data_IF_809681849134
#
_entry.id   IF_809681849134
#
_cell.length_a   1.000
_cell.length_b   1.000
_cell.length_c   1.000
_cell.angle_alpha   90.00
_cell.angle_beta   90.00
_cell.angle_gamma   90.00
#
_symmetry.space_group_name_H-M   'P 1'
#
loop_
_entity.id
_entity.type
_entity.pdbx_description
1 polymer ?
#
# COMPACT_ATOMS: atom_id res chain seq x y z
N UNK A 1 -18.25 -11.33 35.04
CA UNK A 1 -17.23 -11.18 33.62
C UNK A 1 -17.50 -9.42 33.98
N UNK A 2 -16.15 -9.02 34.23
CA UNK A 2 -15.69 -8.13 34.29
C UNK A 2 -15.75 -7.10 32.86
N UNK A 3 -16.11 -5.90 32.79
CA UNK A 3 -15.86 -5.06 31.53
C UNK A 3 -14.78 -5.93 30.79
N UNK A 4 -14.14 -5.80 29.87
CA UNK A 4 -12.72 -6.17 28.98
C UNK A 4 -12.35 -5.09 29.04
N UNK A 5 -11.36 -4.56 29.55
CA UNK A 5 -10.68 -3.13 29.37
C UNK A 5 -10.35 -2.90 27.49
N UNK A 6 -11.00 -2.16 27.64
CA UNK A 6 -10.87 -1.45 26.00
C UNK A 6 -9.63 -0.79 25.46
N UNK A 7 -9.05 -1.48 24.61
CA UNK A 7 -7.44 -0.70 24.24
C UNK A 7 -7.38 0.37 23.46
N UNK A 8 -7.03 1.39 23.53
CA UNK A 8 -6.83 2.40 22.42
C UNK A 8 -5.52 2.36 22.22
N UNK A 9 -5.22 2.33 20.88
CA UNK A 9 -4.44 2.30 20.31
C UNK A 9 -4.32 3.48 19.10
N UNK A 10 -3.36 3.71 18.76
CA UNK A 10 -3.41 4.85 17.76
C UNK A 10 -4.09 5.07 16.61
N UNK A 11 -4.71 6.69 16.42
CA UNK A 11 -5.41 6.51 14.74
C UNK A 11 -5.12 5.63 14.03
N UNK A 12 -5.78 5.89 12.90
CA UNK A 12 -5.52 4.83 11.64
C UNK A 12 -5.86 3.30 11.28
N UNK A 13 -6.85 2.80 12.64
CA UNK A 13 -6.81 1.22 12.83
C UNK A 13 -8.07 1.09 13.05
N UNK A 14 -9.02 1.85 12.95
CA UNK A 14 -10.57 2.43 12.84
C UNK A 14 -11.16 1.10 11.88
N UNK A 15 -12.02 0.73 12.00
CA UNK A 15 -12.83 -0.27 10.90
C UNK A 15 -12.63 0.78 9.34
N UNK A 16 -12.94 1.44 9.08
CA UNK A 16 -12.52 2.66 7.83
C UNK A 16 -11.51 2.55 7.75
N UNK A 17 -10.29 2.56 8.26
CA UNK A 17 -9.05 2.67 7.90
C UNK A 17 -8.76 1.49 7.57
N UNK A 18 -9.12 0.71 8.23
CA UNK A 18 -8.62 -1.16 7.98
C UNK A 18 -9.50 -1.47 6.46
N UNK A 19 -10.92 -1.35 6.61
CA UNK A 19 -11.07 -1.13 5.16
C UNK A 19 -10.45 -0.66 3.92
N UNK A 20 -9.81 0.50 4.74
CA UNK A 20 -8.93 1.12 2.98
C UNK A 20 -7.80 0.55 2.75
N UNK A 21 -7.05 -0.05 4.05
CA UNK A 21 -6.07 -0.18 3.32
C UNK A 21 -6.14 -2.14 2.86
N UNK A 22 -7.26 -2.64 2.96
CA UNK A 22 -7.91 -4.21 2.37
C UNK A 22 -8.14 -3.77 1.03
N UNK A 23 -8.91 -2.54 0.59
CA UNK A 23 -9.48 -2.05 -0.47
C UNK A 23 -7.89 -1.59 -0.98
N UNK A 24 -7.18 -0.62 -1.04
CA UNK A 24 -5.45 -0.09 -1.52
C UNK A 24 -5.17 -1.67 -1.39
N UNK A 25 -5.29 -2.35 -0.85
CA UNK A 25 -4.05 -3.97 -1.43
C UNK A 25 -5.09 -4.50 -2.56
N UNK A 26 -6.36 -4.74 -2.34
CA UNK A 26 -6.67 -5.57 -3.66
C UNK A 26 -6.71 -4.43 -5.27
N UNK A 27 -6.55 -2.89 -5.10
CA UNK A 27 -6.81 -2.13 -6.02
C UNK A 27 -5.22 -2.39 -6.51
N UNK A 28 -3.82 -2.45 -6.10
CA UNK A 28 -2.92 -2.77 -6.40
C UNK A 28 -2.61 -3.15 -7.99
N UNK A 29 -3.26 -4.30 -8.47
CA UNK A 29 -2.90 -4.60 -9.98
C UNK A 29 -3.36 -3.41 -10.84
N UNK A 30 -4.57 -2.99 -10.53
CA UNK A 30 -5.21 -2.02 -10.87
C UNK A 30 -4.59 -0.61 -11.40
N UNK A 31 -3.87 -0.32 -10.48
CA UNK A 31 -3.35 0.87 -9.93
C UNK A 31 -1.93 0.38 -10.92
N UNK A 32 -1.03 -0.71 -11.17
CA UNK A 32 0.24 -0.97 -11.77
C UNK A 32 -0.79 -1.02 -13.17
N UNK A 33 -1.44 -1.18 -13.70
CA UNK A 33 -2.15 -1.52 -14.93
C UNK A 33 -2.19 -0.70 -15.47
N UNK A 34 -3.01 0.64 -14.53
CA UNK A 34 -3.70 2.03 -15.08
C UNK A 34 -2.20 3.11 -15.33
N UNK A 35 -0.68 2.84 -14.90
CA UNK A 35 0.32 3.46 -14.77
C UNK A 35 1.18 2.70 -16.46
N UNK A 36 0.66 2.06 -16.70
CA UNK A 36 1.36 1.48 -18.13
C UNK A 36 1.42 2.24 -19.33
N UNK A 37 2.17 3.43 -19.98
CA UNK A 37 1.87 3.95 -21.07
C UNK A 37 0.98 5.67 -20.44
N UNK A 38 0.85 5.80 -19.17
CA UNK A 38 0.26 6.99 -18.62
C UNK A 38 1.11 8.42 -17.93
N UNK A 39 1.26 9.09 -18.45
CA UNK A 39 1.82 9.87 -18.32
C UNK A 39 1.33 10.80 -17.74
N UNK A 40 -0.04 10.74 -17.16
CA UNK A 40 -0.45 11.36 -15.78
C UNK A 40 -0.02 11.22 -14.34
N UNK A 41 0.36 11.94 -13.29
CA UNK A 41 1.15 11.32 -12.22
C UNK A 41 -0.12 10.14 -11.41
N UNK A 42 -0.82 9.82 -11.75
CA UNK A 42 -2.24 8.81 -11.14
C UNK A 42 -1.61 7.78 -9.79
N UNK A 43 -0.02 7.56 -9.76
CA UNK A 43 0.56 6.62 -9.01
C UNK A 43 1.35 7.42 -8.13
N UNK A 44 1.40 8.89 -8.01
CA UNK A 44 2.14 9.30 -6.95
C UNK A 44 0.88 8.96 -6.08
N UNK A 45 -0.72 9.61 -6.25
CA UNK A 45 -1.54 9.20 -5.11
C UNK A 45 -1.09 8.00 -4.33
N UNK A 46 -1.02 6.90 -4.71
CA UNK A 46 -1.24 5.67 -4.03
C UNK A 46 0.28 5.28 -3.48
N UNK A 47 1.31 6.01 -3.85
CA UNK A 47 3.04 6.16 -3.53
C UNK A 47 2.36 7.46 -1.99
N UNK A 48 1.82 8.41 -1.61
CA UNK A 48 1.67 9.32 -1.14
C UNK A 48 1.03 8.39 0.10
N UNK A 49 -0.27 7.74 -0.37
CA UNK A 49 -1.12 6.70 1.04
C UNK A 49 0.10 5.97 1.35
N UNK A 50 0.54 5.26 0.59
CA UNK A 50 1.67 3.99 1.46
C UNK A 50 2.63 5.00 1.82
N UNK A 51 3.41 5.70 1.35
CA UNK A 51 3.72 6.48 2.49
C UNK A 51 4.03 7.19 3.68
N UNK A 52 2.43 8.03 3.66
CA UNK A 52 2.17 8.22 4.57
C UNK A 52 1.43 7.49 5.90
N UNK A 53 0.64 6.03 5.59
CA UNK A 53 0.26 4.99 6.20
C UNK A 53 1.55 4.46 6.67
N UNK A 54 2.59 3.96 5.68
CA UNK A 54 3.66 3.32 6.27
C UNK A 54 4.87 4.45 7.52
N UNK A 55 4.68 5.69 7.53
CA UNK A 55 5.31 6.46 8.03
C UNK A 55 4.28 6.44 9.95
N UNK A 56 2.59 6.72 9.86
CA UNK A 56 2.35 6.48 10.73
C UNK A 56 2.17 5.18 11.94
N UNK A 57 2.70 4.05 10.81
CA UNK A 57 3.09 3.05 11.25
C UNK A 57 4.34 2.84 12.31
N UNK A 58 5.23 3.57 11.42
CA UNK A 58 6.88 3.33 12.27
C UNK A 58 6.77 4.27 13.18
N UNK A 59 5.63 5.51 13.24
CA UNK A 59 5.57 6.52 14.24
C UNK A 59 5.14 5.61 15.98
N UNK A 60 4.03 4.94 15.84
CA UNK A 60 2.89 4.34 16.36
C UNK A 60 4.14 2.95 17.02
N UNK A 61 4.70 2.52 16.11
CA UNK A 61 5.77 1.06 17.08
C UNK A 61 6.94 2.38 17.95
N UNK A 62 7.22 2.80 17.38
CA UNK A 62 8.05 4.20 18.27
C UNK A 62 8.00 4.61 19.31
N UNK A 63 6.45 4.96 19.23
CA UNK A 63 6.07 5.28 20.20
C UNK A 63 5.48 4.38 21.72
N UNK A 64 5.48 2.82 20.88
CA UNK A 64 4.71 1.80 22.20
C UNK A 64 3.09 1.87 21.58
N UNK A 65 2.67 2.74 20.77
CA UNK A 65 0.87 2.35 20.86
C UNK A 65 0.73 1.67 20.03
N UNK A 66 0.98 0.35 19.45
CA UNK A 66 0.39 -0.80 18.59
C UNK A 66 -0.34 -1.46 19.64
N UNK A 67 0.05 -2.08 20.85
CA UNK A 67 -0.35 -2.99 21.74
C UNK A 67 -0.59 -4.42 20.98
N UNK A 68 -0.92 -5.48 20.68
CA UNK A 68 -1.10 -6.33 20.18
C UNK A 68 -1.35 -6.42 18.54
N UNK A 69 -1.35 -5.21 18.02
CA UNK A 69 -1.13 -4.87 16.82
C UNK A 69 0.20 -5.08 16.27
N UNK A 70 0.96 -4.96 17.10
CA UNK A 70 2.62 -5.53 16.95
C UNK A 70 2.88 -6.91 16.44
N UNK A 71 1.82 -7.26 16.02
CA UNK A 71 1.59 -8.57 15.72
C UNK A 71 1.74 -8.47 14.49
N UNK A 72 0.92 -7.84 13.56
CA UNK A 72 1.10 -7.38 12.58
C UNK A 72 1.74 -7.35 11.60
N UNK A 73 2.67 -6.58 11.60
CA UNK A 73 3.82 -5.72 11.20
C UNK A 73 4.78 -6.98 10.32
N UNK A 74 4.86 -8.24 10.64
CA UNK A 74 5.51 -9.09 9.97
C UNK A 74 4.45 -9.64 8.69
N UNK A 75 3.45 -9.52 9.03
CA UNK A 75 2.42 -9.73 8.03
C UNK A 75 2.02 -8.99 6.54
N UNK A 76 2.22 -7.40 7.70
CA UNK A 76 2.58 -6.53 6.63
C UNK A 76 3.65 -6.55 5.84
N UNK A 77 4.88 -6.60 6.34
CA UNK A 77 6.03 -7.19 5.51
C UNK A 77 5.93 -7.94 4.50
N UNK A 78 5.00 -9.04 4.64
CA UNK A 78 5.34 -9.77 3.51
C UNK A 78 4.20 -9.45 2.50
N UNK A 79 3.24 -8.96 2.98
CA UNK A 79 2.28 -8.40 2.33
C UNK A 79 2.00 -7.07 1.14
N UNK A 80 2.56 -6.55 1.86
CA UNK A 80 2.87 -4.90 1.32
C UNK A 80 3.86 -4.96 0.38
N UNK A 81 5.19 -5.42 0.71
CA UNK A 81 6.21 -5.58 -0.09
C UNK A 81 5.97 -5.90 -1.81
N UNK A 82 4.96 -6.88 -2.07
CA UNK A 82 4.50 -6.67 -2.78
C UNK A 82 3.62 -6.09 -4.10
N UNK A 83 2.52 -5.60 -2.76
CA UNK A 83 1.64 -4.97 -3.56
C UNK A 83 1.83 -3.48 -3.48
N UNK A 84 2.96 -2.86 -2.88
CA UNK A 84 3.94 -1.01 -2.98
C UNK A 84 4.29 -1.59 -4.36
N UNK A 85 4.84 -2.42 -5.16
CA UNK A 85 5.43 -3.03 -6.80
C UNK A 85 4.03 -2.69 -7.04
N UNK A 86 2.38 -2.26 -7.14
CA UNK A 86 1.25 -1.95 -7.74
C UNK A 86 1.35 -0.33 -8.36
N UNK A 87 2.31 0.62 -7.73
CA UNK A 87 2.59 1.75 -8.22
C UNK A 87 3.79 2.69 -8.59
N UNK A 88 4.64 1.43 -9.15
CA UNK A 88 5.70 1.66 -10.07
C UNK A 88 5.55 2.15 -11.07
N UNK A 89 4.18 1.58 -11.99
CA UNK A 89 4.42 1.79 -13.61
C UNK A 89 3.80 3.30 -13.62
N UNK A 90 4.63 3.92 -15.25
CA UNK A 90 4.28 5.12 -15.38
C UNK A 90 4.94 5.20 -16.94
N UNK A 91 4.28 5.97 -17.78
CA UNK A 91 4.58 6.20 -19.18
C UNK A 91 5.73 7.26 -19.83
N UNK A 92 6.65 7.60 -18.15
CA UNK A 92 7.51 8.82 -18.60
C UNK A 92 8.84 8.26 -17.16
N UNK A 93 9.99 8.31 -18.02
CA UNK A 93 11.40 7.70 -16.88
C UNK A 93 11.51 8.47 -16.03
N UNK A 94 11.17 10.05 -16.21
CA UNK A 94 11.02 10.56 -14.65
C UNK A 94 10.57 10.78 -13.89
N UNK A 95 8.83 10.19 -13.83
CA UNK A 95 7.98 8.99 -13.54
C UNK A 95 7.91 7.78 -12.85
N UNK A 96 9.09 7.02 -13.42
CA UNK A 96 9.38 5.47 -13.52
C UNK A 96 10.64 5.33 -12.04
N UNK A 97 11.60 6.53 -12.26
CA UNK A 97 12.62 6.87 -11.63
C UNK A 97 11.85 6.82 -10.03
N UNK A 98 11.19 7.96 -10.34
CA UNK A 98 10.45 8.53 -9.00
C UNK A 98 9.78 7.57 -8.01
N UNK A 99 8.72 7.03 -8.67
CA UNK A 99 8.00 5.84 -8.18
C UNK A 99 8.87 4.54 -7.81
N UNK A 100 9.32 4.01 -8.73
CA UNK A 100 10.71 3.02 -8.50
C UNK A 100 10.98 3.45 -7.14
N UNK A 101 12.11 4.61 -7.34
CA UNK A 101 12.44 5.08 -5.94
C UNK A 101 11.95 5.05 -4.46
N UNK A 102 10.63 6.16 -4.88
CA UNK A 102 9.83 5.96 -4.10
C UNK A 102 9.02 4.75 -3.00
N UNK A 103 8.85 3.80 -3.82
CA UNK A 103 8.36 2.80 -3.72
C UNK A 103 9.46 1.91 -2.75
N UNK A 104 10.40 2.12 -3.39
CA UNK A 104 11.80 1.28 -2.35
C UNK A 104 11.90 1.94 -1.23
N UNK A 105 11.69 3.09 -1.33
CA UNK A 105 11.50 3.63 0.25
C UNK A 105 11.04 2.99 1.35
N UNK A 106 9.81 2.74 0.46
CA UNK A 106 8.64 2.50 1.25
C UNK A 106 8.63 0.75 1.71
N UNK A 107 9.26 -0.02 1.03
CA UNK A 107 9.63 -1.20 1.25
C UNK A 107 10.75 -1.23 2.36
N UNK A 108 11.59 -0.51 2.62
CA UNK A 108 12.52 -0.05 3.88
C UNK A 108 12.09 -0.01 4.67
N UNK A 109 11.73 0.99 4.71
CA UNK A 109 10.67 1.77 6.10
C UNK A 109 9.60 0.38 6.79
N UNK A 110 9.14 -0.21 5.75
CA UNK A 110 8.10 -1.50 6.14
C UNK A 110 8.85 -2.26 6.83
N UNK A 111 10.13 -3.06 6.08
CA UNK A 111 10.95 -3.87 6.90
C UNK A 111 11.53 -3.30 8.17
N UNK A 112 11.91 -2.08 8.50
CA UNK A 112 12.69 -1.47 9.29
C UNK A 112 11.72 -1.45 10.17
N UNK A 113 10.10 -1.09 10.27
CA UNK A 113 9.06 -0.79 11.05
C UNK A 113 8.40 -2.18 11.88
N UNK A 114 8.89 -3.36 11.05
CA UNK A 114 8.45 -4.75 11.20
C UNK A 114 9.44 -5.07 12.21
N UNK A 115 10.44 -5.18 11.56
CA UNK A 115 11.67 -5.39 12.55
C UNK A 115 11.74 -4.41 13.89
N UNK A 116 11.50 -3.22 14.07
CA UNK A 116 11.58 -2.93 15.27
C UNK A 116 10.14 -2.79 16.01
N UNK A 117 9.39 -3.39 15.47
CA UNK A 117 7.60 -4.18 16.33
C UNK A 117 8.24 -5.45 16.87
N UNK A 118 8.76 -5.89 16.22
CA UNK A 118 9.01 -7.51 16.33
C UNK A 118 10.43 -7.27 18.04
N UNK A 119 11.10 -6.40 17.38
CA UNK A 119 12.14 -5.84 18.83
C UNK A 119 11.77 -5.16 20.17
N UNK A 120 10.71 -4.66 19.52
CA UNK A 120 10.44 -3.22 21.02
C UNK A 120 9.17 -3.65 21.38
N UNK A 121 8.46 -4.00 20.67
CA UNK A 121 6.49 -4.06 20.95
C UNK A 121 6.63 -5.26 21.21
N UNK A 122 6.63 -6.12 20.39
CA UNK A 122 5.69 -7.74 20.36
C UNK A 122 6.74 -7.90 21.97
N UNK A 123 7.59 -8.09 22.44
CA UNK A 123 8.19 -8.47 23.89
C UNK A 123 7.22 -8.31 24.69
N UNK A 124 6.35 -6.62 24.82
CA UNK A 124 5.65 -6.19 26.01
C UNK A 124 4.16 -6.80 26.21
N UNK A 125 4.03 -7.79 25.11
CA UNK A 125 2.56 -8.66 25.34
C UNK A 125 2.86 -10.25 25.54
N UNK A 126 4.25 -10.55 26.34
CA UNK A 126 4.25 -12.16 26.48
C UNK A 126 3.13 -12.39 27.50
N UNK A 127 2.39 -13.28 27.46
CA UNK A 127 1.79 -13.68 28.16
C UNK A 127 -0.09 -12.94 28.04
N UNK A 128 -0.04 -12.10 27.39
CA UNK A 128 -1.22 -11.14 26.62
C UNK A 128 -1.70 -11.01 25.95
N UNK A 129 -0.77 -10.75 24.90
CA UNK A 129 -0.90 -10.39 23.42
C UNK A 129 -1.86 -11.70 22.48
N UNK A 130 -2.63 -12.01 22.53
CA UNK A 130 -4.01 -13.54 21.94
C UNK A 130 -3.59 -13.05 20.09
N UNK A 131 -3.52 -13.95 19.93
CA UNK A 131 -3.93 -14.42 18.45
C UNK A 131 -4.15 -15.51 17.76
N UNK A 132 -4.53 -15.86 16.60
CA UNK A 132 -4.97 -17.16 15.98
C UNK A 132 -3.89 -17.80 14.97
N UNK A 133 -3.90 -18.49 15.64
CA UNK A 133 -2.50 -19.62 14.42
C UNK A 133 -3.25 -21.29 14.64
N UNK A 134 -3.94 -21.46 13.42
CA UNK A 134 -4.45 -22.91 13.73
C UNK A 134 -5.17 -23.07 15.11
N UNK A 135 -6.04 -22.28 15.71
CA UNK A 135 -6.53 -22.19 16.95
C UNK A 135 -5.99 -20.87 17.47
N UNK A 136 -6.71 -20.25 19.14
CA UNK A 136 -5.56 -19.18 19.74
C UNK A 136 -4.68 -19.44 20.10
N UNK A 137 -3.89 -18.82 20.20
CA UNK A 137 -2.92 -18.48 20.92
C UNK A 137 -2.70 -17.65 21.66
N UNK A 138 -1.93 -17.94 22.66
CA UNK A 138 -0.97 -16.36 23.80
C UNK A 138 0.53 -16.06 23.04
N UNK A 139 1.28 -15.20 22.70
CA UNK A 139 2.62 -14.50 22.56
C UNK A 139 2.82 -15.17 23.78
N UNK A 140 4.42 -15.81 23.32
CA UNK A 140 5.23 -16.62 24.34
C UNK A 140 6.85 -16.05 23.45
N UNK A 141 7.59 -16.37 24.21
CA UNK A 141 9.39 -16.36 23.84
C UNK A 141 9.44 -17.36 22.58
N UNK A 142 8.37 -18.35 22.36
CA UNK A 142 8.36 -19.47 21.61
C UNK A 142 7.94 -19.12 20.29
N UNK A 143 6.63 -18.27 20.54
CA UNK A 143 5.62 -17.63 19.17
C UNK A 143 6.53 -16.34 18.48
N UNK A 144 7.29 -15.84 19.67
CA UNK A 144 8.04 -14.39 19.26
C UNK A 144 9.34 -14.85 18.42
N UNK A 145 9.92 -15.85 18.62
CA UNK A 145 10.78 -16.85 17.54
C UNK A 145 10.37 -17.22 16.20
N UNK A 146 9.08 -17.69 16.46
CA UNK A 146 8.76 -18.32 14.78
C UNK A 146 8.15 -16.65 14.47
N UNK A 147 7.56 -15.62 14.72
CA UNK A 147 7.97 -14.20 14.09
C UNK A 147 9.27 -13.58 13.54
N UNK A 148 9.99 -14.35 14.41
CA UNK A 148 11.74 -13.70 14.01
C UNK A 148 12.07 -14.65 12.57
N UNK A 149 11.73 -15.89 12.40
CA UNK A 149 12.24 -16.69 11.39
C UNK A 149 10.99 -16.26 10.20
N UNK A 150 9.78 -16.12 10.26
CA UNK A 150 8.86 -15.20 9.17
C UNK A 150 9.49 -14.06 8.97
N UNK A 151 9.35 -13.25 10.30
CA UNK A 151 10.47 -11.81 9.67
C UNK A 151 11.30 -11.59 8.62
N UNK A 152 12.69 -13.03 9.03
CA UNK A 152 13.64 -13.24 7.80
C UNK A 152 13.38 -13.51 6.51
N UNK A 153 12.36 -14.33 6.53
CA UNK A 153 11.68 -14.27 5.52
C UNK A 153 11.35 -13.17 4.34
N UNK A 154 10.20 -13.17 5.01
CA UNK A 154 9.54 -11.38 4.81
C UNK A 154 11.02 -10.70 4.35
N UNK A 155 12.00 -10.51 4.86
CA UNK A 155 12.83 -9.54 4.55
C UNK A 155 13.50 -10.08 3.58
N UNK A 156 13.81 -11.19 2.75
CA UNK A 156 14.32 -11.69 2.00
C UNK A 156 13.50 -11.42 0.82
N UNK A 157 12.23 -11.88 0.64
CA UNK A 157 11.38 -10.86 -0.16
C UNK A 157 11.28 -9.40 -0.61
N UNK A 158 11.49 -8.97 0.56
CA UNK A 158 11.50 -7.52 0.61
C UNK A 158 12.64 -6.84 -0.34
N UNK A 159 13.74 -7.51 -0.46
CA UNK A 159 15.12 -7.10 -0.94
C UNK A 159 14.89 -7.95 -2.76
N UNK A 160 14.43 -8.72 -2.92
CA UNK A 160 13.53 -9.15 -4.13
C UNK A 160 12.84 -7.87 -4.65
N UNK A 161 11.49 -7.45 -4.01
CA UNK A 161 10.89 -6.67 -4.14
C UNK A 161 11.08 -5.22 -4.67
N UNK A 162 12.53 -4.56 -3.89
CA UNK A 162 13.30 -3.98 -3.82
C UNK A 162 14.16 -3.54 -5.17
N UNK A 163 14.60 -4.72 -5.63
CA UNK A 163 15.26 -4.44 -7.06
C UNK A 163 14.27 -4.24 -7.86
N UNK A 164 13.17 -5.25 -8.02
CA UNK A 164 11.78 -4.75 -8.65
C UNK A 164 11.12 -3.57 -8.68
N UNK A 165 11.29 -3.25 -7.58
CA UNK A 165 10.92 -1.77 -7.32
C UNK A 165 11.53 -0.63 -8.42
N UNK A 166 12.89 -1.02 -8.91
CA UNK A 166 13.69 -0.20 -10.02
C UNK A 166 13.43 -0.86 -11.44
N UNK A 167 13.67 -2.26 -11.26
CA UNK A 167 13.79 -2.91 -12.80
C UNK A 167 12.12 -2.97 -13.28
N UNK A 168 11.12 -2.72 -12.44
CA UNK A 168 9.94 -3.48 -13.13
C UNK A 168 9.32 -1.91 -14.12
N UNK A 169 9.56 -0.60 -13.19
CA UNK A 169 9.30 0.95 -13.93
C UNK A 169 10.20 1.14 -15.07
N UNK A 170 11.26 0.78 -15.13
CA UNK A 170 12.32 1.04 -16.63
C UNK A 170 12.15 0.10 -17.22
N UNK A 171 11.73 -1.20 -17.40
CA UNK A 171 10.95 -1.90 -17.83
C UNK A 171 9.81 -1.37 -18.83
N UNK A 172 8.84 -1.18 -18.04
CA UNK A 172 7.60 -1.21 -18.38
C UNK A 172 7.76 0.48 -19.46
N UNK A 173 7.99 1.12 -18.62
CA UNK A 173 8.81 2.29 -19.47
C UNK A 173 9.13 1.90 -21.08
N UNK A 174 10.57 1.42 -20.76
CA UNK A 174 10.65 1.19 -22.14
C UNK A 174 10.08 0.06 -23.16
N UNK A 175 9.06 -0.54 -22.41
CA UNK A 175 8.12 -1.71 -23.73
C UNK A 175 6.93 -0.51 -23.90
N UNK A 176 6.61 0.28 -22.87
CA UNK A 176 5.79 1.58 -23.53
C UNK A 176 6.25 2.47 -24.89
N UNK A 177 7.50 2.66 -24.30
CA UNK A 177 7.83 3.40 -25.93
C UNK A 177 8.33 2.22 -27.10
N UNK A 178 8.51 1.57 -26.65
CA UNK A 178 8.64 0.78 -28.08
C UNK A 178 7.36 0.23 -29.15
N UNK A 179 6.69 0.41 -28.60
CA UNK A 179 4.77 -0.22 -28.98
C UNK A 179 4.03 1.23 -28.80
N UNK A 180 4.58 2.38 -29.39
CA UNK A 180 4.00 3.28 -29.10
C UNK A 180 2.93 3.67 -30.60
N UNK A 181 3.34 2.52 -31.41
CA UNK A 181 3.00 2.29 -32.86
C UNK A 181 1.75 1.29 -33.43
N UNK A 182 2.12 0.85 -32.27
CA UNK A 182 1.19 -0.98 -32.56
C UNK A 182 -0.44 -0.76 -32.18
N UNK A 183 -1.18 -0.86 -33.28
CA UNK A 183 -2.73 -0.26 -32.62
C UNK A 183 -3.44 -1.67 -32.43
N UNK A 184 -2.64 -3.08 -32.77
CA UNK A 184 -2.95 -4.03 -32.32
C UNK A 184 -2.96 -4.56 -30.54
N UNK A 185 -1.92 -3.94 -30.31
CA UNK A 185 -1.63 -4.17 -29.11
C UNK A 185 -2.05 -3.05 -27.85
N UNK A 186 -2.95 -2.04 -28.56
CA UNK A 186 -3.30 -0.47 -27.96
C UNK A 186 -4.60 -1.66 -27.71
N UNK A 187 -5.22 -2.25 -28.64
CA UNK A 187 -6.56 -2.68 -28.36
C UNK A 187 -6.73 -3.95 -27.40
N UNK A 188 -5.31 -4.77 -27.51
CA UNK A 188 -5.28 -5.90 -26.73
C UNK A 188 -5.15 -5.38 -25.22
N UNK A 189 -4.42 -4.87 -24.80
CA UNK A 189 -3.90 -3.46 -23.90
C UNK A 189 -5.14 -2.69 -23.42
N UNK A 190 -6.00 -2.57 -24.32
CA UNK A 190 -7.29 -1.69 -23.69
C UNK A 190 -8.41 -2.83 -23.27
N UNK A 191 -8.45 -3.63 -23.74
CA UNK A 191 -9.46 -4.42 -23.63
C UNK A 191 -9.10 -5.42 -22.63
N UNK A 192 -7.91 -5.89 -22.44
CA UNK A 192 -6.97 -6.90 -21.61
C UNK A 192 -7.07 -5.98 -20.57
N UNK A 193 -6.98 -4.91 -20.23
CA UNK A 193 -7.15 -3.92 -18.57
C UNK A 193 -8.23 -3.86 -18.35
N UNK A 194 -9.15 -4.06 -18.64
CA UNK A 194 -10.74 -3.90 -17.79
C UNK A 194 -10.97 -5.80 -17.68
N UNK A 195 -10.58 -6.43 -18.11
CA UNK A 195 -10.54 -8.23 -17.41
C UNK A 195 -10.15 -8.62 -16.23
N UNK A 196 -8.58 -7.72 -16.55
CA UNK A 196 -7.12 -8.00 -16.16
C UNK A 196 -7.44 -7.23 -14.75
N UNK A 197 -8.07 -6.10 -14.46
CA UNK A 197 -8.05 -5.86 -13.12
C UNK A 197 -9.26 -6.52 -11.88
N UNK A 198 -10.25 -6.63 -12.21
CA UNK A 198 -11.11 -7.63 -11.76
C UNK A 198 -10.72 -9.00 -11.20
N UNK A 199 -9.70 -9.54 -11.88
CA UNK A 199 -9.51 -10.91 -12.12
C UNK A 199 -7.94 -10.59 -10.96
N UNK A 200 -7.38 -9.43 -10.95
CA UNK A 200 -5.93 -9.00 -10.40
C UNK A 200 -6.85 -8.55 -8.66
N UNK A 201 -7.84 -8.60 -9.11
CA UNK A 201 -8.12 -7.91 -7.98
C UNK A 201 -8.90 -9.44 -6.67
N UNK A 202 -9.60 -9.83 -7.72
CA UNK A 202 -10.20 -11.02 -7.38
C UNK A 202 -8.90 -12.01 -6.45
N UNK A 203 -7.73 -12.00 -7.70
CA UNK A 203 -6.35 -13.09 -6.98
C UNK A 203 -6.05 -12.31 -5.62
N UNK A 204 -5.47 -11.04 -5.72
CA UNK A 204 -4.96 -10.49 -4.84
C UNK A 204 -5.76 -10.28 -3.58
N UNK A 205 -7.42 -10.66 -3.68
CA UNK A 205 -8.28 -10.75 -2.12
C UNK A 205 -7.96 -12.44 -1.84
N UNK A 206 -7.57 -13.25 -2.89
CA UNK A 206 -7.71 -14.82 -2.33
C UNK A 206 -5.82 -15.08 -1.66
N UNK A 207 -5.14 -14.04 -2.26
CA UNK A 207 -3.95 -14.03 -1.63
C UNK A 207 -3.61 -13.36 -0.15
N UNK A 208 -4.68 -12.57 -0.44
CA UNK A 208 -4.78 -11.34 1.03
C UNK A 208 -5.86 -11.93 2.12
N UNK A 209 -6.76 -12.33 2.07
CA UNK A 209 -7.72 -13.18 2.82
C UNK A 209 -6.96 -13.38 4.44
N UNK A 210 -5.92 -14.31 4.01
CA UNK A 210 -5.50 -14.64 5.66
C UNK A 210 -5.38 -13.60 6.32
N UNK A 211 -4.62 -12.39 5.89
CA UNK A 211 -4.16 -11.30 6.40
C UNK A 211 -5.55 -10.48 6.99
N UNK A 212 -6.24 -10.12 6.21
CA UNK A 212 -7.90 -9.72 6.70
C UNK A 212 -8.13 -10.21 8.06
N UNK A 213 -8.24 -11.43 7.62
CA UNK A 213 -8.66 -12.74 8.80
C UNK A 213 -8.06 -12.14 10.27
N UNK A 214 -6.76 -12.54 9.67
CA UNK A 214 -5.82 -12.64 11.23
C UNK A 214 -6.20 -10.93 12.02
N UNK A 215 -5.99 -10.06 10.59
CA UNK A 215 -6.38 -8.95 11.27
C UNK A 215 -7.38 -8.42 12.32
N UNK A 216 -8.59 -9.01 11.60
CA UNK A 216 -9.97 -8.69 12.06
C UNK A 216 -9.78 -9.54 13.48
N UNK A 217 -9.27 -10.80 13.25
CA UNK A 217 -9.56 -11.60 14.38
C UNK A 217 -8.40 -10.90 15.56
N UNK A 218 -7.30 -10.47 15.43
CA UNK A 218 -6.20 -9.87 16.34
C UNK A 218 -6.93 -8.14 17.04
N UNK A 219 -7.77 -7.89 16.33
CA UNK A 219 -8.32 -6.66 16.86
C UNK A 219 -9.66 -6.90 17.53
N UNK A 220 -10.44 -7.79 17.29
CA UNK A 220 -11.44 -7.94 18.47
C UNK A 220 -11.01 -9.16 19.32
N UNK A 221 -10.52 -9.96 19.11
CA UNK A 221 -9.68 -10.76 20.61
C UNK A 221 -9.16 -9.71 21.27
N UNK A 222 -8.19 -9.27 20.91
CA UNK A 222 -7.89 -8.21 22.30
C UNK A 222 -8.79 -6.32 23.00
N UNK A 223 -9.72 -6.33 22.22
CA UNK A 223 -10.80 -5.29 22.28
C UNK A 223 -10.24 -3.90 21.70
N UNK A 224 -9.50 -4.11 20.67
CA UNK A 224 -8.79 -2.55 20.05
C UNK A 224 -9.26 -2.17 19.33
N UNK A 225 -9.20 -0.44 19.78
CA UNK A 225 -10.18 0.47 19.06
C UNK A 225 -9.46 1.57 18.93
N UNK A 226 -9.54 2.10 18.06
CA UNK A 226 -9.10 3.64 17.25
C UNK A 226 -9.48 4.54 16.81
N UNK A 227 -9.06 5.51 16.80
CA UNK A 227 -9.72 6.45 16.06
C UNK A 227 -9.80 6.72 14.06
N UNK A 228 -10.73 6.92 13.77
CA UNK A 228 -10.54 7.13 12.40
C UNK A 228 -9.63 8.04 11.63
N UNK A 229 -8.47 8.08 10.87
CA UNK A 229 -7.35 9.02 10.45
C UNK A 229 -8.23 9.54 9.24
N UNK A 230 -8.97 10.35 9.22
CA UNK A 230 -9.07 11.25 7.90
C UNK A 230 -7.74 11.73 7.15
N UNK A 231 -6.99 11.41 7.43
CA UNK A 231 -5.84 11.70 6.64
C UNK A 231 -5.27 11.09 5.22
N UNK A 232 -5.54 9.71 6.35
CA UNK A 232 -5.46 8.36 5.35
C UNK A 232 -6.88 8.02 4.31
N UNK A 233 -8.24 8.41 5.07
CA UNK A 233 -9.16 8.60 4.17
C UNK A 233 -8.97 9.60 2.81
N UNK A 234 -8.57 10.48 2.82
CA UNK A 234 -8.63 11.73 2.11
C UNK A 234 -7.73 11.66 0.76
N UNK A 235 -6.28 10.78 1.20
CA UNK A 235 -5.00 9.90 0.49
C UNK A 235 -5.36 8.88 -0.23
N UNK A 236 -6.37 8.38 -0.11
CA UNK A 236 -7.17 7.22 -0.54
C UNK A 236 -7.78 7.82 -1.66
N UNK A 237 -9.00 8.52 -1.19
CA UNK A 237 -9.86 9.54 -1.93
C UNK A 237 -9.01 9.70 -3.36
N UNK A 238 -8.05 10.89 -3.01
CA UNK A 238 -6.85 11.10 -4.05
C UNK A 238 -6.33 10.27 -4.94
N UNK A 239 -6.23 9.06 -4.68
CA UNK A 239 -5.67 7.71 -5.05
C UNK A 239 -6.86 7.41 -6.12
N UNK A 240 -7.87 6.72 -5.27
CA UNK A 240 -8.95 6.42 -6.18
C UNK A 240 -9.58 7.51 -7.55
N UNK A 241 -9.59 8.70 -6.86
CA UNK A 241 -9.85 9.71 -8.01
C UNK A 241 -8.86 9.59 -9.23
N UNK A 242 -7.61 9.21 -8.83
CA UNK A 242 -6.45 9.57 -9.49
C UNK A 242 -6.49 8.75 -10.81
N UNK A 243 -7.16 7.36 -10.29
CA UNK A 243 -6.92 6.27 -11.24
C UNK A 243 -8.22 6.96 -12.36
N UNK A 244 -8.94 7.51 -12.22
CA UNK A 244 -10.56 7.88 -13.15
C UNK A 244 -10.39 9.31 -13.76
N UNK A 245 -8.98 9.41 -13.65
CA UNK A 245 -8.78 11.07 -14.49
C UNK A 245 -7.92 10.55 -16.22
N UNK A 246 -8.55 10.77 -17.21
CA UNK A 246 -8.57 10.50 -18.50
C UNK A 246 -6.58 10.70 -18.79
N UNK A 247 -6.01 9.80 -19.71
CA UNK A 247 -4.57 9.92 -19.77
C UNK A 247 -4.33 10.55 -21.29
N UNK A 248 -3.48 11.63 -20.20
CA UNK A 248 -3.28 12.65 -21.13
C UNK A 248 -1.61 12.51 -21.60
N UNK A 249 -1.95 12.66 -23.26
CA UNK A 249 -0.71 12.39 -23.84
C UNK A 249 0.62 13.23 -23.70
N UNK A 250 0.45 14.28 -23.04
CA UNK A 250 1.18 15.37 -22.76
C UNK A 250 2.17 14.44 -21.61
N UNK A 251 3.99 14.98 -21.49
CA UNK A 251 4.74 14.97 -20.28
C UNK A 251 4.38 15.80 -19.21
N UNK A 252 3.45 15.20 -18.63
CA UNK A 252 2.88 16.09 -17.04
C UNK A 252 1.50 16.68 -18.41
N UNK A 253 0.69 16.23 -19.05
CA UNK A 253 -0.24 16.84 -19.55
C UNK A 253 -1.67 17.09 -18.66
N UNK A 254 -2.05 16.20 -17.63
CA UNK A 254 -2.72 16.22 -16.55
C UNK A 254 -2.60 17.47 -15.35
N UNK A 255 -1.41 18.23 -15.48
CA UNK A 255 -1.26 19.68 -14.82
C UNK A 255 -0.97 20.12 -15.95
N UNK A 256 -0.75 20.56 -17.23
CA UNK A 256 -0.81 21.56 -17.84
C UNK A 256 -2.52 21.91 -18.31
N UNK A 257 -3.09 21.34 -18.13
CA UNK A 257 -4.83 21.06 -18.12
C UNK A 257 -5.52 21.66 -17.39
N UNK A 258 -4.88 21.18 -15.59
CA UNK A 258 -5.50 21.79 -14.88
C UNK A 258 -5.11 23.21 -14.79
N UNK A 259 -3.35 23.80 -14.76
CA UNK A 259 -3.17 24.85 -14.67
C UNK A 259 -2.91 25.72 -15.57
N UNK A 260 -3.52 25.29 -17.11
CA UNK A 260 -4.03 25.91 -18.50
C UNK A 260 -5.08 26.43 -18.22
N UNK A 261 -6.32 25.49 -17.90
CA UNK A 261 -7.20 26.50 -17.17
C UNK A 261 -7.54 27.64 -16.11
N UNK A 262 -6.40 27.50 -15.35
CA UNK A 262 -6.88 28.08 -14.53
C UNK A 262 -5.85 30.00 -14.69
N UNK A 263 -4.94 29.69 -15.87
CA UNK A 263 -4.08 30.81 -16.61
C UNK A 263 -5.67 31.56 -17.46
N UNK A 264 -6.28 30.85 -18.36
CA UNK A 264 -7.43 31.34 -19.49
C UNK A 264 -8.43 32.11 -18.61
N UNK A 265 -8.69 31.83 -17.36
CA UNK A 265 -9.96 32.09 -16.30
C UNK A 265 -9.42 33.54 -15.80
N UNK A 266 -8.31 33.06 -15.87
CA UNK A 266 -7.36 34.72 -14.96
C UNK A 266 -7.55 35.72 -15.98
N UNK A 267 -7.68 35.69 -17.70
CA UNK A 267 -7.53 36.65 -19.12
C UNK A 267 -8.93 37.02 -19.11
N UNK A 268 -9.89 35.87 -19.21
CA UNK A 268 -11.43 36.43 -19.06
C UNK A 268 -11.88 37.71 -18.29
N UNK A 269 -11.55 37.91 -17.58
CA UNK A 269 -11.69 38.59 -15.91
C UNK A 269 -11.45 39.60 -16.14
N UNK A 270 -10.10 40.48 -17.04
CA UNK A 270 -9.52 41.51 -16.93
C UNK A 270 -10.24 41.89 -18.71
N UNK A 271 -10.31 41.66 -19.33
CA UNK A 271 -11.32 42.33 -20.94
C UNK A 271 -12.70 43.09 -20.42
#
# INVERSE_FOLDING_TARGET
MSAADVVEVVAGFSLTNRWLLYTSFMLAPAQFVSGIGNNCPSNLGFLAYNWYTQLSWYWAIKDHELHALSLLPAHFNFLFVVTYLGGVSSGNIVMAILLGLGTGGVIILNTVAAWTSWATNQPEGFGEYQFFFFGWRTLSDGWHKFFLLWQIGDSILAAVCLVAAIGIPIATWAWAKDEEDDEEMEMLVGLGKYALIPAGAALMMLIGWPLVLWTELIVQRNNIQSETDMIAVWLFVAQAGAMLLPSSSGTLGCLSFVFGRAFVEKDDLEG
#
